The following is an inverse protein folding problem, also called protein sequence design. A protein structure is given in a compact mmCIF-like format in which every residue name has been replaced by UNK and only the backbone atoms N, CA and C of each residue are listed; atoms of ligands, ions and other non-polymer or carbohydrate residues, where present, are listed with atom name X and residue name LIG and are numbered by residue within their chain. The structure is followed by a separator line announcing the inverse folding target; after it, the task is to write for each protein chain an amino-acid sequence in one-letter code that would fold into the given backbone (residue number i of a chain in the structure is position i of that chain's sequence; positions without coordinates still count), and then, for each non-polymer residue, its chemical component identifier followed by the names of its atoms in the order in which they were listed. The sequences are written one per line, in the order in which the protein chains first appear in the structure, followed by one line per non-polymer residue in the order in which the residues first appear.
data_IF_465584491022
#
_entry.id   IF_465584491022
#
_cell.length_a   1.000
_cell.length_b   1.000
_cell.length_c   1.000
_cell.angle_alpha   90.00
_cell.angle_beta   90.00
_cell.angle_gamma   90.00
#
_symmetry.space_group_name_H-M   'P 1'
#
loop_
_entity.id
_entity.type
_entity.pdbx_description
1 polymer ?
#
# COMPACT_ATOMS: atom_id res chain seq x y z
N UNK A 1 30.26 15.58 -25.26
CA UNK A 1 30.27 14.42 -24.38
C UNK A 1 30.02 14.76 -23.34
N UNK A 2 28.63 14.56 -22.84
CA UNK A 2 28.10 15.12 -21.52
C UNK A 2 29.25 14.39 -20.29
N UNK A 3 29.21 14.71 -19.31
CA UNK A 3 30.12 14.78 -18.65
C UNK A 3 29.05 14.30 -17.43
N UNK A 4 28.68 12.67 -17.20
CA UNK A 4 28.57 11.81 -16.65
C UNK A 4 28.87 11.42 -15.23
N UNK A 5 29.64 12.69 -14.84
CA UNK A 5 30.58 12.62 -13.61
C UNK A 5 29.25 13.00 -12.39
N UNK A 6 27.71 13.99 -12.60
CA UNK A 6 27.16 14.62 -11.94
C UNK A 6 26.40 13.98 -11.20
N UNK A 7 26.37 12.49 -11.23
CA UNK A 7 25.72 11.30 -10.54
C UNK A 7 26.16 10.48 -9.76
N UNK A 8 27.99 10.82 -9.37
CA UNK A 8 28.73 9.91 -8.80
C UNK A 8 29.01 10.72 -7.50
N UNK A 9 27.91 11.37 -6.92
CA UNK A 9 28.06 11.27 -5.33
C UNK A 9 27.41 10.33 -4.93
N UNK A 10 28.55 9.60 -3.98
CA UNK A 10 28.65 8.40 -2.81
C UNK A 10 27.33 9.12 -2.26
N UNK A 11 26.18 9.30 -2.06
CA UNK A 11 25.08 9.21 -0.80
C UNK A 11 25.61 8.26 -0.25
N UNK A 12 26.00 8.32 0.93
CA UNK A 12 25.72 7.67 2.39
C UNK A 12 24.54 6.93 2.30
N UNK A 13 24.73 6.24 2.08
CA UNK A 13 23.25 5.06 2.80
C UNK A 13 22.50 5.77 3.95
N UNK A 14 22.96 6.18 4.41
CA UNK A 14 22.46 6.69 5.89
C UNK A 14 22.22 8.19 5.51
N UNK A 15 22.62 9.04 4.68
CA UNK A 15 21.47 10.45 4.14
C UNK A 15 20.48 9.67 2.87
N UNK A 16 20.16 8.56 2.41
CA UNK A 16 19.46 8.02 1.70
C UNK A 16 18.22 7.21 2.47
N UNK A 17 18.61 6.42 3.46
CA UNK A 17 17.63 6.13 4.66
C UNK A 17 17.05 7.02 5.52
N UNK A 18 17.94 8.26 5.81
CA UNK A 18 17.06 9.38 6.91
C UNK A 18 16.19 10.07 5.55
N UNK A 19 16.23 10.29 4.39
CA UNK A 19 15.28 11.36 4.03
C UNK A 19 14.38 10.05 3.70
N UNK A 20 14.31 9.07 3.82
CA UNK A 20 12.95 7.94 3.34
C UNK A 20 12.46 7.85 4.94
N UNK A 21 12.97 8.02 5.98
CA UNK A 21 12.76 7.88 7.15
C UNK A 21 11.95 9.23 7.52
N UNK A 22 12.35 10.03 7.03
CA UNK A 22 11.98 11.76 7.05
C UNK A 22 10.38 11.59 6.57
N UNK A 23 10.46 11.20 4.94
CA UNK A 23 9.30 11.38 4.65
C UNK A 23 8.05 10.46 5.03
N UNK A 24 8.55 9.11 5.65
CA UNK A 24 7.31 8.38 5.73
C UNK A 24 7.08 8.75 7.09
N UNK A 25 7.98 9.03 8.15
CA UNK A 25 7.55 10.06 9.39
C UNK A 25 6.32 11.13 9.05
N UNK A 26 6.91 11.85 7.99
CA UNK A 26 5.81 12.88 7.57
C UNK A 26 4.72 12.48 7.03
N UNK A 27 4.81 11.35 6.32
CA UNK A 27 3.49 10.93 5.84
C UNK A 27 2.23 10.30 6.90
N UNK A 28 2.97 9.49 7.93
CA UNK A 28 2.57 8.69 9.10
C UNK A 28 1.94 9.79 10.10
N UNK A 29 2.13 11.07 10.47
CA UNK A 29 2.14 12.13 11.22
C UNK A 29 0.59 12.95 10.23
N UNK A 30 0.97 13.44 9.07
CA UNK A 30 -0.23 13.56 8.37
C UNK A 30 -1.24 13.08 8.39
N UNK A 31 -1.39 12.17 7.92
CA UNK A 31 -2.86 10.91 7.84
C UNK A 31 -3.14 11.34 9.30
N UNK A 32 -2.63 10.51 10.02
CA UNK A 32 -2.81 10.63 12.02
C UNK A 32 -3.88 11.51 12.30
N UNK A 33 -2.97 13.34 11.36
CA UNK A 33 -4.02 14.37 11.52
C UNK A 33 -5.21 14.69 10.75
N UNK A 34 -5.02 14.19 9.47
CA UNK A 34 -6.42 14.35 9.12
C UNK A 34 -6.93 13.25 9.08
N UNK A 35 -6.87 12.30 9.97
CA UNK A 35 -7.99 10.93 10.58
C UNK A 35 -8.62 11.86 12.02
N UNK A 36 -8.19 12.81 12.45
CA UNK A 36 -9.13 13.56 13.36
C UNK A 36 -10.32 14.27 13.07
N UNK A 37 -10.18 14.40 11.28
CA UNK A 37 -11.46 14.73 10.72
C UNK A 37 -11.70 16.74 11.02
N UNK A 38 -10.81 17.33 11.73
CA UNK A 38 -10.69 18.86 12.38
C UNK A 38 -11.30 19.76 10.78
N UNK A 39 -10.65 19.46 9.98
CA UNK A 39 -10.93 19.65 8.37
C UNK A 39 -11.71 18.72 7.47
N UNK A 40 -12.79 18.19 7.43
CA UNK A 40 -13.15 17.29 6.76
C UNK A 40 -13.27 17.72 4.94
N UNK A 41 -13.65 18.85 4.49
CA UNK A 41 -13.72 19.16 3.46
C UNK A 41 -12.36 19.57 2.49
N UNK A 42 -11.35 19.13 3.17
CA UNK A 42 -10.51 19.43 2.90
C UNK A 42 -9.72 17.80 2.78
N UNK A 43 -9.87 17.08 3.52
CA UNK A 43 -9.41 15.72 3.59
C UNK A 43 -9.29 15.27 2.30
N UNK A 44 -10.08 15.08 1.35
CA UNK A 44 -9.46 14.46 -0.20
C UNK A 44 -8.17 14.86 -0.50
N UNK A 45 -7.79 16.02 -1.09
CA UNK A 45 -7.00 16.80 -1.54
C UNK A 45 -5.86 16.82 -0.70
N UNK A 46 -5.98 16.84 0.34
CA UNK A 46 -4.20 16.45 1.28
C UNK A 46 -4.16 14.96 1.34
N UNK A 47 -5.06 14.11 1.84
CA UNK A 47 -4.82 13.05 1.37
C UNK A 47 -4.08 12.15 -0.08
N UNK A 48 -4.48 13.05 -1.55
CA UNK A 48 -4.10 12.99 -2.56
C UNK A 48 -2.50 13.26 -2.94
N UNK A 49 -2.49 14.89 -2.21
CA UNK A 49 -1.09 15.13 -2.08
C UNK A 49 0.01 14.25 -1.22
N UNK A 50 -0.87 13.95 0.44
CA UNK A 50 0.61 13.20 0.80
C UNK A 50 0.70 11.84 0.48
N UNK A 51 -0.53 10.84 -0.54
CA UNK A 51 0.26 9.97 -1.11
C UNK A 51 0.27 10.00 -2.41
N UNK A 52 0.69 10.95 -2.93
CA UNK A 52 1.68 11.68 -4.16
C UNK A 52 2.90 11.61 -3.43
N UNK A 53 3.39 12.11 -2.34
CA UNK A 53 4.61 12.57 -2.44
C UNK A 53 5.01 10.70 -0.91
N UNK A 54 4.09 10.10 -0.73
CA UNK A 54 4.39 8.73 -0.76
C UNK A 54 4.99 7.64 -1.87
N UNK A 55 4.52 7.86 -2.86
CA UNK A 55 4.45 7.07 -4.25
C UNK A 55 5.55 7.77 -4.81
N UNK A 56 6.19 8.66 -4.17
CA UNK A 56 7.31 9.61 -4.92
C UNK A 56 8.53 9.13 -4.07
N UNK A 57 8.78 8.31 -2.36
CA UNK A 57 9.53 7.48 -1.42
C UNK A 57 9.54 6.20 -2.22
N UNK A 58 8.07 5.64 -2.70
CA UNK A 58 8.50 4.57 -2.51
C UNK A 58 9.13 4.12 -4.53
N UNK A 59 8.90 5.02 -5.40
CA UNK A 59 9.90 5.15 -6.36
C UNK A 59 11.14 5.46 -6.14
N UNK A 60 11.52 6.42 -5.41
CA UNK A 60 12.63 6.28 -4.50
C UNK A 60 13.30 4.81 -4.34
N UNK A 61 12.77 3.85 -3.60
CA UNK A 61 12.85 2.89 -2.99
C UNK A 61 12.98 1.74 -4.23
N UNK A 62 12.21 1.85 -4.93
CA UNK A 62 12.09 0.90 -6.19
C UNK A 62 12.82 1.77 -7.22
N UNK A 63 13.76 2.27 -7.36
CA UNK A 63 14.40 2.42 -8.16
C UNK A 63 16.05 2.12 -7.58
N UNK A 64 16.15 1.63 -6.62
CA UNK A 64 17.60 1.41 -5.70
C UNK A 64 17.83 0.19 -5.99
N UNK A 65 19.27 -0.48 -5.77
CA UNK A 65 19.30 -1.53 -5.85
C UNK A 65 19.08 -2.47 -4.42
N UNK A 66 18.50 -4.09 -4.59
CA UNK A 66 17.86 -4.49 -3.62
C UNK A 66 18.21 -4.36 -2.02
N UNK A 67 18.09 -3.80 -1.09
CA UNK A 67 18.27 -3.80 0.21
C UNK A 67 18.73 -5.39 0.73
N UNK A 68 19.47 -6.04 1.80
CA UNK A 68 19.57 -7.03 2.64
C UNK A 68 19.66 -6.38 3.61
N UNK A 69 18.40 -7.87 4.50
CA UNK A 69 18.58 -7.85 6.10
C UNK A 69 20.23 -8.28 6.24
N UNK A 70 21.14 -7.73 7.58
CA UNK A 70 22.42 -8.16 8.06
C UNK A 70 21.65 -9.70 8.61
N UNK A 71 20.94 -10.13 9.20
CA UNK A 71 20.71 -11.24 9.88
C UNK A 71 19.52 -11.81 8.99
N UNK A 72 19.77 -13.08 9.27
CA UNK A 72 18.40 -14.45 8.39
C UNK A 72 16.79 -13.79 9.20
N UNK A 73 17.12 -13.71 10.33
CA UNK A 73 15.65 -13.77 10.68
C UNK A 73 15.13 -12.35 11.51
N UNK A 74 13.80 -11.87 11.44
CA UNK A 74 13.49 -10.81 11.84
C UNK A 74 13.73 -10.65 13.51
N UNK A 75 14.50 -9.72 13.62
CA UNK A 75 14.53 -9.67 15.22
C UNK A 75 13.44 -8.79 16.15
N UNK A 76 12.74 -9.54 16.95
CA UNK A 76 11.37 -9.03 17.12
C UNK A 76 11.45 -7.52 17.58
N UNK A 77 10.52 -7.03 17.23
CA UNK A 77 10.27 -5.54 17.65
C UNK A 77 9.31 -4.87 18.11
N UNK A 78 8.80 -6.19 18.98
CA UNK A 78 7.82 -5.76 20.15
C UNK A 78 5.85 -6.12 19.39
N UNK A 79 5.02 -5.40 19.73
CA UNK A 79 3.91 -5.58 19.58
C UNK A 79 3.07 -4.69 18.57
N UNK A 80 2.90 -4.95 17.38
CA UNK A 80 2.34 -4.17 16.28
C UNK A 80 1.50 -3.31 16.76
N UNK A 81 1.13 -1.64 16.76
CA UNK A 81 0.51 -0.61 17.08
C UNK A 81 -0.61 -0.70 16.30
N UNK A 82 -2.10 -0.93 17.16
CA UNK A 82 -3.14 -1.24 16.44
C UNK A 82 -3.45 -0.08 15.67
N UNK A 83 -4.45 -0.35 14.22
CA UNK A 83 -4.72 0.94 13.20
C UNK A 83 -5.92 0.76 12.78
N UNK A 84 -6.77 -0.18 13.69
CA UNK A 84 -8.40 -0.20 13.85
C UNK A 84 -8.88 1.11 13.78
N UNK A 85 -8.81 1.85 15.16
CA UNK A 85 -8.95 3.38 15.41
C UNK A 85 -8.88 4.28 14.02
N UNK A 86 -7.48 4.16 13.45
CA UNK A 86 -7.46 4.76 12.29
C UNK A 86 -8.67 4.70 11.88
N UNK A 87 -8.34 3.44 10.84
CA UNK A 87 -9.68 3.06 10.03
C UNK A 87 -10.51 3.20 10.03
N UNK A 88 -11.27 3.24 11.78
CA UNK A 88 -12.91 3.66 11.39
C UNK A 88 -13.18 5.33 11.41
N UNK A 89 -11.74 5.77 11.49
CA UNK A 89 -12.46 7.33 12.03
C UNK A 89 -11.95 7.59 10.43
N UNK A 90 -11.36 7.09 9.41
CA UNK A 90 -11.34 7.28 8.06
C UNK A 90 -12.79 7.10 6.88
N UNK A 91 -13.13 5.53 7.89
CA UNK A 91 -14.06 5.32 7.17
C UNK A 91 -15.70 6.17 7.81
N UNK A 92 -15.47 6.59 8.92
CA UNK A 92 -16.44 7.22 9.25
C UNK A 92 -16.31 9.40 8.48
N UNK A 93 -15.29 9.34 7.68
CA UNK A 93 -14.63 10.76 6.82
C UNK A 93 -14.91 10.66 6.19
N UNK A 94 -14.70 9.48 5.33
CA UNK A 94 -14.86 9.47 3.74
C UNK A 94 -16.27 9.37 3.45
N UNK A 95 -17.35 8.91 4.27
CA UNK A 95 -18.60 8.58 3.70
C UNK A 95 -19.47 9.53 3.08
N UNK A 96 -19.73 9.21 2.03
CA UNK A 96 -20.34 8.11 0.99
C UNK A 96 -18.89 7.18 0.20
N UNK A 97 -17.84 8.08 -0.16
CA UNK A 97 -16.77 8.11 -1.40
C UNK A 97 -15.73 7.39 -0.63
N UNK A 98 -16.02 6.41 0.32
CA UNK A 98 -14.87 5.49 1.15
C UNK A 98 -14.29 4.54 0.40
N UNK A 99 -15.86 3.95 -0.31
CA UNK A 99 -15.86 2.67 -1.57
C UNK A 99 -15.03 3.01 -2.79
N UNK A 100 -14.55 1.74 -3.45
CA UNK A 100 -13.99 2.85 -4.94
C UNK A 100 -13.73 1.13 -5.43
N UNK A 101 -13.42 0.93 -7.19
CA UNK A 101 -13.17 -0.58 -7.53
C UNK A 101 -11.77 -0.54 -7.74
N UNK A 102 -11.22 -1.69 -7.68
CA UNK A 102 -9.86 -1.61 -8.07
C UNK A 102 -9.29 -2.70 -8.91
N UNK A 103 -8.55 -2.08 -9.43
CA UNK A 103 -7.81 -4.02 -10.52
C UNK A 103 -6.18 -3.95 -10.10
N UNK A 104 -5.71 -4.38 -9.55
CA UNK A 104 -4.53 -4.89 -8.88
C UNK A 104 -4.16 -5.01 -9.96
N UNK A 105 -3.81 -5.74 -10.99
CA UNK A 105 -2.71 -6.45 -11.66
C UNK A 105 -3.31 -5.73 -13.34
N UNK A 106 -3.03 -4.59 -14.12
CA UNK A 106 -3.21 -4.22 -15.05
C UNK A 106 -3.09 -5.18 -16.51
N UNK A 107 -1.94 -6.22 -15.88
CA UNK A 107 -1.38 -7.13 -16.98
C UNK A 107 -2.09 -8.38 -16.58
N UNK A 108 -2.81 -8.45 -15.84
CA UNK A 108 -3.60 -9.39 -15.85
C UNK A 108 -5.07 -9.53 -17.46
N UNK A 109 -4.87 -10.49 -17.97
CA UNK A 109 -6.12 -9.84 -18.67
C UNK A 109 -7.74 -10.06 -18.14
N UNK A 110 -8.64 -8.84 -18.53
CA UNK A 110 -9.79 -9.14 -17.82
C UNK A 110 -10.18 -9.59 -16.35
N UNK A 111 -9.41 -8.99 -15.78
CA UNK A 111 -9.08 -8.85 -14.03
C UNK A 111 -10.83 -7.92 -13.82
N UNK A 112 -10.96 -9.02 -12.64
CA UNK A 112 -12.48 -8.70 -12.60
C UNK A 112 -12.50 -7.21 -11.39
N UNK A 113 -12.82 -6.12 -11.43
CA UNK A 113 -12.23 -5.05 -10.34
C UNK A 113 -12.78 -5.83 -9.22
N UNK A 114 -12.60 -5.28 -7.95
CA UNK A 114 -12.58 -5.45 -6.81
C UNK A 114 -13.02 -4.34 -6.03
N UNK A 115 -14.22 -4.77 -4.79
CA UNK A 115 -14.49 -3.46 -3.83
C UNK A 115 -13.59 -3.09 -3.18
N UNK A 116 -12.87 -1.85 -2.81
CA UNK A 116 -11.71 -1.91 -1.75
C UNK A 116 -12.74 -0.31 -1.43
N UNK A 117 -11.58 -0.03 0.18
CA UNK A 117 -12.10 0.86 1.06
C UNK A 117 -10.58 1.67 0.85
N UNK A 118 -10.93 3.29 0.93
CA UNK A 118 -9.71 3.77 0.99
C UNK A 118 -9.28 3.93 2.73
N UNK A 119 -9.95 4.16 3.73
CA UNK A 119 -10.03 3.39 4.73
C UNK A 119 -8.83 2.64 5.33
N UNK A 120 -9.32 1.31 4.41
CA UNK A 120 -8.43 0.23 5.16
C UNK A 120 -7.11 0.53 4.14
N UNK A 121 -7.48 0.75 3.07
CA UNK A 121 -5.58 0.89 2.48
C UNK A 121 -5.18 1.74 3.13
N UNK A 122 -5.24 2.65 3.61
CA UNK A 122 -4.66 3.62 4.40
C UNK A 122 -4.12 3.29 5.79
N UNK A 123 -5.05 2.33 6.08
CA UNK A 123 -4.83 1.86 7.75
C UNK A 123 -3.59 0.79 7.31
N UNK A 124 -3.93 0.07 6.18
CA UNK A 124 -2.84 -1.47 5.42
C UNK A 124 -1.00 -0.27 5.40
N UNK A 125 -1.48 0.65 4.61
CA UNK A 125 0.09 1.79 4.32
C UNK A 125 0.11 2.08 5.34
N UNK A 126 -0.20 2.58 6.60
CA UNK A 126 0.28 2.91 7.65
C UNK A 126 1.26 1.96 8.92
N UNK A 127 0.45 0.14 8.75
CA UNK A 127 0.81 -0.98 9.22
C UNK A 127 2.17 -1.00 8.30
N UNK A 128 2.48 -1.49 7.64
CA UNK A 128 4.12 -1.24 6.92
C UNK A 128 4.86 -0.59 6.91
N UNK A 129 4.33 0.79 6.61
CA UNK A 129 5.23 1.57 6.94
C UNK A 129 5.80 1.91 8.38
N UNK A 130 4.93 1.21 9.30
CA UNK A 130 5.75 1.50 11.16
C UNK A 130 6.31 0.29 11.26
N UNK A 131 6.12 -0.77 10.34
CA UNK A 131 7.40 -1.97 10.38
C UNK A 131 8.49 -1.86 10.31
N UNK A 132 8.67 -0.80 9.03
CA UNK A 132 9.95 -0.42 8.79
C UNK A 132 10.62 0.63 9.64
N UNK A 133 8.98 1.94 10.04
CA UNK A 133 9.88 2.69 11.21
C UNK A 133 10.18 2.19 12.62
N UNK A 134 10.10 0.88 13.07
CA UNK A 134 10.40 0.10 14.20
C UNK A 134 11.64 -0.51 14.27
N UNK A 135 12.23 -0.73 12.84
CA UNK A 135 13.92 -0.99 12.71
C UNK A 135 14.37 -0.05 12.71
N UNK A 136 13.93 0.98 12.12
CA UNK A 136 14.99 2.51 11.92
C UNK A 136 15.52 3.24 13.04
N UNK A 137 13.70 3.15 13.94
CA UNK A 137 14.44 3.63 15.39
C UNK A 137 15.20 3.20 15.91
N UNK A 138 15.64 1.45 15.85
CA UNK A 138 16.41 0.35 17.04
C UNK A 138 17.75 0.41 16.40
N UNK A 139 17.78 1.42 15.18
CA UNK A 139 19.27 1.54 14.45
C UNK A 139 19.07 0.63 13.01
N UNK A 140 18.34 -0.04 13.51
CA UNK A 140 18.42 -1.45 12.04
C UNK A 140 18.30 -0.70 10.56
N UNK A 141 19.36 -0.19 10.37
CA UNK A 141 18.98 0.62 8.78
C UNK A 141 18.71 -0.36 7.56
N UNK A 142 19.58 -1.32 7.74
CA UNK A 142 19.56 -2.19 6.50
C UNK A 142 17.82 -3.24 6.43
N UNK A 143 17.68 -3.22 7.77
CA UNK A 143 16.36 -3.92 8.03
C UNK A 143 15.00 -3.23 7.71
N UNK A 144 15.29 -1.88 8.01
CA UNK A 144 14.02 -1.15 7.98
C UNK A 144 14.04 -0.38 6.16
N UNK A 145 15.23 -0.42 5.59
CA UNK A 145 15.04 -0.29 4.27
C UNK A 145 15.04 -1.39 3.68
N UNK A 146 14.99 -2.64 4.06
CA UNK A 146 14.41 -3.80 3.50
C UNK A 146 12.87 -4.02 3.63
N UNK A 147 12.51 -3.90 4.64
CA UNK A 147 11.20 -3.65 4.84
C UNK A 147 10.67 -3.10 3.67
N UNK A 148 10.93 -1.81 3.97
CA UNK A 148 9.72 -0.36 3.29
C UNK A 148 10.36 -0.84 1.12
N UNK A 149 10.96 -1.11 1.10
CA UNK A 149 11.58 -1.75 -0.46
C UNK A 149 10.66 -2.76 -0.93
N UNK A 150 10.67 -4.19 0.24
CA UNK A 150 9.53 -5.18 -0.04
C UNK A 150 8.52 -4.55 0.02
N UNK A 151 8.03 -4.20 0.84
CA UNK A 151 6.73 -4.32 1.25
C UNK A 151 6.37 -2.72 0.03
N UNK A 152 6.79 -2.35 -0.61
CA UNK A 152 6.15 -1.56 -1.76
C UNK A 152 6.44 -1.80 -2.72
N UNK A 153 6.90 -3.08 -3.29
CA UNK A 153 6.70 -3.78 -3.98
C UNK A 153 5.55 -5.38 -4.31
N UNK A 154 5.16 -5.38 -2.82
CA UNK A 154 4.36 -6.69 -3.06
C UNK A 154 3.14 -5.97 -1.91
N UNK A 155 2.85 -4.95 -0.91
CA UNK A 155 1.81 -4.13 -0.60
C UNK A 155 1.56 -2.97 -0.73
N UNK A 156 2.16 -2.13 0.14
CA UNK A 156 1.87 -0.73 0.51
C UNK A 156 1.99 0.52 -0.48
N UNK A 157 3.20 0.28 -1.94
CA UNK A 157 2.91 0.91 -3.30
C UNK A 157 2.17 0.22 -3.92
N UNK A 158 1.35 -1.27 -4.55
CA UNK A 158 0.20 -1.49 -4.94
C UNK A 158 -1.16 -0.58 -4.29
N UNK A 159 -1.47 -0.47 -2.61
CA UNK A 159 -2.49 0.03 -2.05
C UNK A 159 -2.24 1.48 -2.63
N UNK A 160 -1.06 1.84 -2.04
CA UNK A 160 -1.15 3.79 -2.32
C UNK A 160 -1.47 4.26 -3.87
N UNK A 161 -1.16 3.15 -4.64
CA UNK A 161 -1.03 3.47 -6.17
C UNK A 161 -2.73 3.64 -6.51
N UNK A 162 -3.74 2.66 -6.03
CA UNK A 162 -4.89 2.39 -5.99
C UNK A 162 -5.63 3.12 -5.03
N UNK A 163 -5.14 3.92 -4.38
CA UNK A 163 -5.86 4.82 -3.01
C UNK A 163 -5.33 6.14 -3.93
N UNK A 164 -4.37 6.55 -4.44
CA UNK A 164 -4.33 7.61 -4.93
C UNK A 164 -5.09 7.76 -6.40
N UNK A 165 -5.69 6.96 -7.26
CA UNK A 165 -6.47 6.73 -8.48
C UNK A 165 -7.76 7.32 -7.88
N UNK A 166 -8.01 6.46 -6.76
CA UNK A 166 -9.64 6.70 -6.36
C UNK A 166 -9.77 8.26 -5.68
N UNK A 167 -8.42 8.37 -5.08
CA UNK A 167 -8.82 10.39 -4.48
C UNK A 167 -8.45 11.28 -5.47
N UNK A 168 -7.91 10.34 -7.07
CA UNK A 168 -7.54 11.56 -8.14
C UNK A 168 -8.87 11.54 -8.67
N UNK A 169 -9.35 10.49 -8.84
CA UNK A 169 -11.04 10.38 -9.49
C UNK A 169 -12.22 11.12 -8.58
N UNK A 170 -11.93 11.57 -7.40
CA UNK A 170 -13.07 11.85 -6.69
C UNK A 170 -12.64 13.40 -7.06
N UNK A 171 -11.22 13.92 -6.52
CA UNK A 171 -10.93 15.31 -7.18
C UNK A 171 -11.52 15.61 -8.13
N UNK A 172 -11.36 15.03 -9.61
CA UNK A 172 -11.62 15.33 -10.88
C UNK A 172 -13.03 15.65 -10.64
N UNK A 173 -13.84 14.44 -10.30
CA UNK A 173 -15.76 14.84 -10.44
C UNK A 173 -16.31 15.65 -9.87
N UNK A 174 -15.54 16.66 -8.53
CA UNK A 174 -15.68 18.01 -7.80
C UNK A 174 -15.20 18.80 -8.85
N UNK A 175 -13.77 18.85 -9.40
CA UNK A 175 -13.57 20.16 -10.10
C UNK A 175 -13.78 19.97 -11.97
N UNK A 176 -14.41 18.81 -12.37
CA UNK A 176 -14.72 18.82 -13.62
C UNK A 176 -16.55 18.90 -13.81
N UNK A 177 -17.46 19.01 -12.37
CA UNK A 177 -18.45 18.99 -12.66
C UNK A 177 -19.32 17.50 -12.60
N UNK A 178 -18.34 16.66 -12.36
CA UNK A 178 -19.22 15.35 -12.80
C UNK A 178 -19.67 14.70 -12.09
N UNK A 179 -20.75 14.05 -11.66
CA UNK A 179 -21.48 13.58 -10.20
C UNK A 179 -20.37 12.24 -10.88
N UNK A 180 -20.40 11.40 -9.20
CA UNK A 180 -20.51 10.26 -9.16
C UNK A 180 -21.18 9.09 -9.86
N UNK A 181 -20.79 7.97 -10.56
CA UNK A 181 -22.33 6.85 -10.67
C UNK A 181 -22.16 6.20 -9.25
N UNK A 182 -23.40 5.50 -9.06
CA UNK A 182 -23.56 4.40 -8.53
C UNK A 182 -22.88 3.40 -8.27
N UNK A 183 -22.15 2.68 -7.61
CA UNK A 183 -20.99 1.83 -7.80
C UNK A 183 -22.17 0.31 -7.79
N UNK A 184 -23.15 0.53 -8.52
CA UNK A 184 -24.29 -1.10 -8.73
C UNK A 184 -23.93 -1.85 -7.97
N UNK A 185 -24.50 -1.69 -6.45
CA UNK A 185 -23.88 -2.68 -5.33
C UNK A 185 -22.90 -3.06 -5.42
N UNK A 186 -21.59 -2.67 -5.77
CA UNK A 186 -20.39 -2.97 -5.11
C UNK A 186 -20.30 -2.71 -3.36
N UNK A 187 -20.02 -3.39 -2.96
CA UNK A 187 -20.19 -3.94 -1.37
C UNK A 187 -18.72 -5.00 -0.92
N UNK A 188 -18.31 -4.33 -0.25
CA UNK A 188 -16.96 -4.69 0.52
C UNK A 188 -17.32 -6.24 1.49
N UNK A 189 -18.42 -5.84 1.91
CA UNK A 189 -19.32 -6.67 2.74
C UNK A 189 -19.47 -8.32 1.68
N UNK A 190 -19.37 -8.03 0.29
CA UNK A 190 -19.80 -9.53 -0.24
C UNK A 190 -18.50 -10.22 -0.37
N UNK A 191 -18.30 -10.72 0.62
CA UNK A 191 -17.24 -11.61 0.77
C UNK A 191 -18.03 -12.66 -0.23
N UNK A 192 -17.09 -13.21 -1.49
CA UNK A 192 -17.73 -14.26 -2.33
C UNK A 192 -18.27 -15.23 -1.72
N UNK A 193 -19.79 -15.84 -2.22
CA UNK A 193 -20.35 -16.70 -1.31
C UNK A 193 -19.61 -18.23 -1.33
N UNK A 194 -20.22 -18.84 -0.15
CA UNK A 194 -19.19 -19.59 0.38
C UNK A 194 -18.59 -20.69 -0.61
N UNK A 195 -19.67 -21.26 -1.72
CA UNK A 195 -19.14 -21.42 -3.01
C UNK A 195 -18.22 -21.24 -4.16
N UNK A 196 -17.84 -19.69 -3.39
CA UNK A 196 -17.33 -19.11 -4.95
C UNK A 196 -16.05 -19.62 -4.48
N UNK A 197 -15.74 -19.20 -3.04
CA UNK A 197 -14.38 -19.41 -2.05
C UNK A 197 -13.83 -20.49 -2.71
N UNK A 198 -14.55 -21.85 -2.01
CA UNK A 198 -14.31 -22.80 -2.04
C UNK A 198 -14.22 -23.74 -4.01
N UNK A 199 -14.67 -22.73 -4.56
CA UNK A 199 -14.23 -22.94 -6.15
C UNK A 199 -12.75 -22.57 -6.44
N UNK A 200 -12.43 -21.25 -5.97
CA UNK A 200 -11.26 -20.37 -6.39
C UNK A 200 -10.23 -20.70 -5.52
N UNK A 201 -10.56 -21.59 -4.02
CA UNK A 201 -9.48 -22.11 -3.31
C UNK A 201 -9.07 -23.44 -3.96
N UNK A 202 -10.32 -24.72 -4.45
CA UNK A 202 -10.05 -25.67 -4.96
C UNK A 202 -9.37 -25.69 -6.34
N UNK A 203 -9.21 -24.31 -7.24
CA UNK A 203 -8.32 -24.05 -8.57
C UNK A 203 -7.10 -23.73 -7.91
N UNK A 204 -6.78 -22.85 -7.07
CA UNK A 204 -5.57 -21.97 -6.96
C UNK A 204 -4.67 -24.28 -5.94
N UNK A 205 -5.37 -24.57 -5.29
CA UNK A 205 -5.03 -26.14 -4.91
C UNK A 205 -4.58 -27.02 -5.67
N UNK A 206 -5.27 -27.13 -6.86
CA UNK A 206 -5.47 -27.98 -8.09
C UNK A 206 -3.73 -27.39 -8.78
N UNK A 207 -3.68 -26.11 -8.77
CA UNK A 207 -2.61 -25.71 -9.38
C UNK A 207 -1.08 -25.48 -8.97
N UNK A 208 -1.15 -25.34 -7.72
CA UNK A 208 0.42 -25.43 -6.46
C UNK A 208 0.21 -27.26 -6.55
N UNK A 209 -0.69 -28.11 -6.09
CA UNK A 209 -0.51 -29.05 -6.02
C UNK A 209 -0.38 -30.23 -7.18
N UNK A 210 0.29 -29.78 -8.40
CA UNK A 210 -0.21 -30.77 -9.59
C UNK A 210 0.15 -31.75 -9.50
N UNK A 211 -0.69 -32.82 -9.85
CA UNK A 211 -0.50 -34.31 -9.71
C UNK A 211 0.04 -35.26 -8.90
N UNK A 212 -0.30 -35.79 -7.58
CA UNK A 212 0.34 -36.81 -6.78
C UNK A 212 1.10 -37.65 -7.36
N UNK A 213 2.46 -37.95 -6.65
CA UNK A 213 3.02 -38.85 -7.07
C UNK A 213 2.79 -40.16 -7.42
N UNK A 214 2.25 -40.54 -8.60
CA UNK A 214 2.87 -41.69 -9.17
C UNK A 214 1.67 -43.06 -8.75
N UNK A 215 1.02 -43.47 -9.18
CA UNK A 215 1.03 -44.95 -9.94
C UNK A 215 0.85 -44.72 -11.27
N UNK A 216 2.32 -45.37 -11.50
CA UNK A 216 1.92 -45.78 -12.72
C UNK A 216 1.69 -47.53 -12.57
N UNK A 217 0.55 -48.07 -12.75
CA UNK A 217 0.36 -49.99 -12.73
C UNK A 217 1.19 -50.12 -13.59
N UNK A 218 2.04 -51.36 -13.47
CA UNK A 218 2.85 -52.19 -14.16
C UNK A 218 1.92 -52.93 -15.52
#
# INVERSE_FOLDING_TARGET
MSDATLHDAKRDPDDFAVSIADSIESFLVAVAEVSRGDEPDSAVPFLLLEVSQLLLTGGRLGAHEDFLPDERYEPDVGPEPDVDELRERFAALLDPVDVYSEVFDPYVPRSVPVACRISDDLADIVTDLRHGMAHYRDGRVSEALWWWQFSYLSNWGPTASATLRALQSLVAHVRLDQPLDELDGLDTDTVGTEEQLEEEAGRVMAAEIGAGPGLRSV
#
